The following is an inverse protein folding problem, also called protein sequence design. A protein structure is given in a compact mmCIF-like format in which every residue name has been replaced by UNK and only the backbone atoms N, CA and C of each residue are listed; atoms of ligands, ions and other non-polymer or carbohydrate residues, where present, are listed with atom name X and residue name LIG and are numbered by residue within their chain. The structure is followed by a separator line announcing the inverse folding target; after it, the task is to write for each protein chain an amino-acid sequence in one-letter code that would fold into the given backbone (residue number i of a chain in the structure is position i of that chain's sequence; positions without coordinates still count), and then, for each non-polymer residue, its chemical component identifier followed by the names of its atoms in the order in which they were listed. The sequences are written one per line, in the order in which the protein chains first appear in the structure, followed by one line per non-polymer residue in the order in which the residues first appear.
data_IF_706334994084
#
_entry.id   IF_706334994084
#
_cell.length_a   1.000
_cell.length_b   1.000
_cell.length_c   1.000
_cell.angle_alpha   90.00
_cell.angle_beta   90.00
_cell.angle_gamma   90.00
#
_symmetry.space_group_name_H-M   'P 1'
#
loop_
_entity.id
_entity.type
_entity.pdbx_description
1 polymer ?
#
# COMPACT_ATOMS: atom_id res chain seq x y z
N UNK A 1 -0.08 -3.29 -22.03
CA UNK A 1 -0.42 -2.13 -21.04
C UNK A 1 -0.19 -3.21 -19.92
N UNK A 2 0.67 -2.82 -18.94
CA UNK A 2 0.58 -3.89 -17.89
C UNK A 2 -0.12 -3.18 -16.82
N UNK A 3 -1.34 -3.47 -16.55
CA UNK A 3 -2.65 -3.61 -15.56
C UNK A 3 -2.55 -4.17 -14.44
N UNK A 4 -2.45 -3.35 -13.62
CA UNK A 4 -2.25 -3.86 -12.03
C UNK A 4 -3.90 -3.73 -11.20
N UNK A 5 -3.48 -4.65 -10.31
CA UNK A 5 -4.90 -4.85 -9.46
C UNK A 5 -5.83 -3.52 -8.76
N UNK A 6 -4.54 -2.62 -8.12
CA UNK A 6 -4.78 -0.97 -8.40
C UNK A 6 -5.65 -0.74 -9.48
N UNK A 7 -5.04 -0.16 -10.14
CA UNK A 7 -5.68 0.61 -11.70
C UNK A 7 -6.87 -0.54 -11.82
N UNK A 8 -6.92 -1.47 -11.64
CA UNK A 8 -8.18 -2.10 -11.93
C UNK A 8 -9.16 -1.87 -10.77
N UNK A 9 -9.07 -1.88 -9.74
CA UNK A 9 -9.90 -1.19 -8.62
C UNK A 9 -10.69 0.10 -9.05
N UNK A 10 -8.97 0.87 -9.76
CA UNK A 10 -9.47 2.33 -9.69
C UNK A 10 -10.57 2.43 -10.87
N UNK A 11 -10.16 1.78 -12.07
CA UNK A 11 -11.41 1.92 -13.19
C UNK A 11 -12.47 1.62 -13.06
N UNK A 12 -12.90 0.55 -12.26
CA UNK A 12 -14.17 -0.31 -11.65
C UNK A 12 -14.71 1.38 -10.50
N UNK A 13 -13.84 1.98 -10.09
CA UNK A 13 -14.63 2.91 -8.49
C UNK A 13 -15.03 3.85 -10.18
N UNK A 14 -14.16 4.50 -10.93
CA UNK A 14 -14.43 5.23 -11.88
C UNK A 14 -15.58 5.05 -12.84
N UNK A 15 -15.67 3.78 -13.62
CA UNK A 15 -16.74 3.58 -13.92
C UNK A 15 -18.61 3.64 -13.37
N UNK A 16 -18.51 3.48 -11.62
CA UNK A 16 -19.06 3.75 -10.50
C UNK A 16 -19.52 4.88 -10.23
N UNK A 17 -18.66 6.00 -10.73
CA UNK A 17 -18.56 7.52 -10.48
C UNK A 17 -19.71 8.04 -10.59
N UNK A 18 -20.73 8.54 -9.57
CA UNK A 18 -21.71 9.27 -10.58
C UNK A 18 -21.24 11.10 -10.46
N UNK A 19 -20.42 11.30 -9.51
CA UNK A 19 -19.08 12.66 -9.79
C UNK A 19 -18.27 12.24 -9.91
N UNK A 20 -16.97 13.12 -10.50
CA UNK A 20 -15.99 13.31 -10.73
C UNK A 20 -15.48 13.36 -9.10
N UNK A 21 -14.48 12.41 -8.42
CA UNK A 21 -13.29 12.58 -7.93
C UNK A 21 -12.24 13.40 -8.16
N UNK A 22 -12.40 14.80 -7.12
CA UNK A 22 -11.49 15.55 -7.32
C UNK A 22 -10.13 15.66 -6.27
N UNK A 23 -9.44 14.93 -6.79
CA UNK A 23 -7.95 14.91 -5.88
C UNK A 23 -7.58 16.16 -5.48
N UNK A 24 -6.84 16.28 -4.24
CA UNK A 24 -6.00 17.66 -4.42
C UNK A 24 -5.30 18.02 -5.83
N UNK A 25 -4.74 18.97 -6.08
CA UNK A 25 -4.40 19.58 -7.31
C UNK A 25 -5.18 18.96 -8.36
N UNK A 26 -6.58 19.04 -8.17
CA UNK A 26 -7.56 18.70 -9.59
C UNK A 26 -7.55 19.16 -10.63
N UNK A 27 -6.88 20.45 -11.00
CA UNK A 27 -6.35 21.08 -12.29
C UNK A 27 -5.10 20.68 -12.98
N UNK A 28 -4.53 19.74 -12.16
CA UNK A 28 -3.32 19.22 -12.68
C UNK A 28 -3.63 18.00 -13.75
N UNK A 29 -2.82 18.03 -14.83
CA UNK A 29 -3.10 16.96 -16.19
C UNK A 29 -1.94 16.02 -15.52
N UNK A 30 -2.82 14.73 -15.25
CA UNK A 30 -2.10 13.66 -14.67
C UNK A 30 -1.87 12.25 -15.54
N UNK A 31 -0.89 11.75 -15.60
CA UNK A 31 -1.02 10.46 -16.00
C UNK A 31 -2.19 9.99 -15.23
N UNK A 32 -2.32 8.56 -16.26
CA UNK A 32 -3.68 7.82 -15.69
C UNK A 32 -3.39 6.76 -15.37
N UNK A 33 -2.20 6.21 -15.39
CA UNK A 33 -1.24 5.25 -14.54
C UNK A 33 -0.98 5.49 -13.16
N UNK A 34 0.20 6.26 -13.69
CA UNK A 34 1.10 6.80 -12.20
C UNK A 34 0.52 7.94 -11.31
N UNK A 35 -0.34 8.69 -12.11
CA UNK A 35 -1.21 9.28 -10.90
C UNK A 35 -0.16 10.77 -10.84
N UNK A 36 0.95 10.92 -11.71
CA UNK A 36 1.52 12.13 -11.33
C UNK A 36 1.20 13.01 -12.54
N UNK A 37 1.68 13.88 -12.19
CA UNK A 37 1.40 15.25 -12.99
C UNK A 37 2.12 14.81 -14.33
N UNK A 38 1.99 14.80 -15.60
CA UNK A 38 1.78 14.16 -16.81
C UNK A 38 3.86 14.72 -17.14
N UNK A 39 4.35 15.71 -16.94
CA UNK A 39 5.47 16.14 -17.46
C UNK A 39 6.65 15.22 -15.99
N UNK A 40 5.89 14.91 -15.03
CA UNK A 40 6.71 13.82 -14.19
C UNK A 40 6.55 12.66 -13.80
N UNK A 41 5.55 11.85 -14.91
CA UNK A 41 5.08 10.87 -15.23
C UNK A 41 6.27 9.38 -15.16
N UNK A 42 6.35 8.76 -14.07
CA UNK A 42 7.07 7.63 -14.16
C UNK A 42 6.92 6.13 -14.55
N UNK A 43 6.13 6.37 -15.51
CA UNK A 43 5.60 4.51 -15.82
C UNK A 43 6.88 4.00 -17.00
N UNK A 44 7.60 4.97 -17.07
CA UNK A 44 8.77 4.31 -17.97
C UNK A 44 9.63 3.72 -17.33
N UNK A 45 9.55 4.48 -16.05
CA UNK A 45 10.87 3.47 -14.90
C UNK A 45 10.45 2.11 -14.54
N UNK A 46 9.51 1.55 -14.94
CA UNK A 46 8.49 0.72 -14.44
C UNK A 46 9.42 -0.70 -14.16
N UNK A 47 10.28 -1.12 -13.66
CA UNK A 47 10.86 -2.71 -13.55
C UNK A 47 10.31 -3.46 -12.74
N UNK A 48 9.30 -4.38 -12.88
CA UNK A 48 8.27 -5.48 -12.01
C UNK A 48 9.94 -6.14 -11.51
N UNK A 49 9.52 -6.67 -10.55
CA UNK A 49 10.56 -7.80 -9.25
C UNK A 49 9.40 -9.42 -9.24
N UNK A 50 10.07 -10.14 -8.94
CA UNK A 50 9.59 -11.40 -8.33
C UNK A 50 9.83 -11.64 -6.28
N UNK A 51 8.67 -12.16 -5.84
CA UNK A 51 8.82 -12.57 -4.75
C UNK A 51 8.38 -13.62 -4.53
N UNK A 52 8.57 -14.51 -3.27
CA UNK A 52 7.74 -15.55 -2.57
C UNK A 52 6.53 -14.66 -1.91
N UNK A 53 6.86 -13.86 -1.43
CA UNK A 53 5.90 -12.85 -0.41
C UNK A 53 5.15 -12.25 -1.49
N UNK A 54 3.67 -12.54 -0.75
CA UNK A 54 2.38 -11.88 -1.71
C UNK A 54 1.70 -10.83 -0.92
N UNK A 55 1.15 -9.77 -1.76
CA UNK A 55 1.08 -8.57 -0.98
C UNK A 55 -1.17 -8.73 -0.91
N UNK A 56 -1.90 -8.46 -0.10
CA UNK A 56 -3.31 -8.49 -0.72
C UNK A 56 -3.61 -6.75 -0.24
N UNK A 57 -4.16 -5.74 -0.82
CA UNK A 57 -4.42 -4.46 -0.32
C UNK A 57 -5.81 -4.61 -0.49
N UNK A 58 -6.22 -4.46 0.71
CA UNK A 58 -7.78 -3.80 1.44
C UNK A 58 -7.92 -2.95 0.91
N UNK A 59 -8.49 -1.94 -0.13
CA UNK A 59 -8.13 -0.43 0.41
C UNK A 59 -9.53 0.25 0.49
N UNK A 60 -9.80 1.09 1.05
CA UNK A 60 -10.62 2.27 1.09
C UNK A 60 -11.20 2.64 0.45
N UNK A 61 -12.41 3.02 0.25
CA UNK A 61 -13.34 3.48 -1.24
C UNK A 61 -12.82 4.11 -2.13
N UNK A 62 -11.93 5.59 -1.45
CA UNK A 62 -11.46 6.31 -2.30
C UNK A 62 -10.09 6.49 -2.20
N UNK A 63 -8.89 5.17 -1.93
CA UNK A 63 -8.06 4.79 -1.95
C UNK A 63 -7.23 4.49 -3.39
N UNK A 64 -7.65 3.87 -4.21
CA UNK A 64 -7.27 3.70 -5.48
C UNK A 64 -7.23 5.31 -6.45
N UNK A 65 -8.21 6.08 -6.10
CA UNK A 65 -7.83 7.12 -6.28
C UNK A 65 -7.42 8.43 -6.21
N UNK A 66 -6.36 8.38 -5.04
CA UNK A 66 -5.25 9.02 -4.61
C UNK A 66 -4.03 9.02 -4.98
N UNK A 67 -3.39 10.42 -5.55
CA UNK A 67 -2.14 10.57 -6.25
C UNK A 67 -1.12 10.02 -5.85
N UNK A 68 -1.51 10.15 -4.18
CA UNK A 68 -0.66 9.54 -3.08
C UNK A 68 -0.76 8.48 -2.49
N UNK A 69 -1.18 7.60 -3.07
CA UNK A 69 -1.80 5.92 -2.73
C UNK A 69 0.16 5.67 -3.08
N UNK A 70 0.44 5.30 -2.16
CA UNK A 70 1.97 4.37 -2.38
C UNK A 70 1.59 2.80 -1.70
N UNK A 71 0.52 2.57 -1.54
CA UNK A 71 -0.10 1.03 -1.74
C UNK A 71 -0.04 0.34 -3.55
N UNK A 72 -0.63 1.30 -4.44
CA UNK A 72 -0.28 0.97 -5.62
C UNK A 72 1.28 0.83 -6.18
N UNK A 73 2.59 1.22 -5.08
CA UNK A 73 3.83 1.43 -5.77
C UNK A 73 4.02 -0.21 -5.65
N UNK A 74 3.78 -0.78 -4.59
CA UNK A 74 3.78 -2.58 -4.44
C UNK A 74 3.26 -3.28 -5.70
N UNK A 75 2.12 -2.97 -6.20
CA UNK A 75 1.17 -3.59 -7.29
C UNK A 75 2.05 -3.13 -8.61
N UNK A 76 2.61 -1.89 -8.45
CA UNK A 76 3.69 -1.48 -9.62
C UNK A 76 5.18 -2.25 -10.13
N UNK A 77 5.73 -3.17 -8.51
CA UNK A 77 6.74 -3.56 -8.54
C UNK A 77 6.76 -5.35 -8.53
N UNK A 78 5.30 -5.46 -7.26
CA UNK A 78 5.08 -6.75 -7.70
C UNK A 78 3.52 -7.50 -8.38
N UNK A 79 3.88 -7.73 -9.48
CA UNK A 79 2.56 -8.15 -10.53
C UNK A 79 1.96 -9.07 -9.75
N UNK A 80 2.19 -10.23 -9.12
CA UNK A 80 0.90 -10.91 -8.34
C UNK A 80 0.33 -10.29 -6.81
N UNK A 81 0.66 -9.17 -6.68
CA UNK A 81 -0.45 -8.25 -6.01
C UNK A 81 -1.85 -8.25 -6.18
N UNK A 82 -2.60 -8.53 -5.15
CA UNK A 82 -3.72 -8.60 -4.96
C UNK A 82 -4.19 -7.25 -4.68
N UNK A 83 -5.40 -6.77 -5.19
CA UNK A 83 -6.28 -5.38 -4.36
C UNK A 83 -7.35 -5.50 -4.42
N UNK A 84 -8.13 -4.83 -2.98
CA UNK A 84 -9.76 -5.13 -3.37
C UNK A 84 -10.27 -4.12 -2.62
N UNK A 85 -11.55 -3.59 -2.84
CA UNK A 85 -12.08 -2.62 -2.19
C UNK A 85 -12.43 -3.38 -0.81
N UNK A 86 -12.49 -2.06 0.31
CA UNK A 86 -12.90 -2.64 1.44
C UNK A 86 -14.48 -2.84 1.77
N UNK A 87 -15.04 -3.88 1.90
CA UNK A 87 -16.58 -3.77 2.60
C UNK A 87 -16.71 -4.00 3.58
N UNK A 88 -17.82 -3.67 4.77
CA UNK A 88 -18.05 -4.19 5.90
C UNK A 88 -18.66 -4.97 6.34
N UNK A 89 -19.75 -5.04 4.88
CA UNK A 89 -20.72 -5.97 5.38
C UNK A 89 -20.46 -7.18 3.98
N UNK A 90 -20.32 -6.81 2.73
CA UNK A 90 -20.31 -7.90 1.82
C UNK A 90 -18.63 -7.60 1.15
N UNK A 91 -17.46 -8.19 2.02
CA UNK A 91 -16.29 -8.14 1.78
C UNK A 91 -16.64 -8.80 0.09
N UNK A 92 -15.74 -8.50 -0.78
CA UNK A 92 -15.22 -9.18 -2.32
C UNK A 92 -15.32 -11.29 -1.77
N UNK A 93 -16.08 -11.64 -2.41
CA UNK A 93 -15.85 -13.31 -2.24
C UNK A 93 -14.16 -13.57 -2.71
N UNK A 94 -13.83 -13.13 -3.45
CA UNK A 94 -12.28 -13.38 -4.26
C UNK A 94 -11.39 -13.01 -2.87
N UNK A 95 -11.43 -12.09 -2.20
CA UNK A 95 -10.49 -11.63 -1.07
C UNK A 95 -10.44 -12.50 0.16
N UNK A 96 -11.74 -13.52 0.20
CA UNK A 96 -12.33 -14.30 1.45
C UNK A 96 -11.40 -15.63 1.00
N UNK A 97 -11.72 -15.94 -0.55
CA UNK A 97 -11.15 -17.12 -0.82
C UNK A 97 -9.48 -16.94 -1.08
N UNK A 98 -9.10 -15.72 -1.54
CA UNK A 98 -7.55 -15.68 -1.00
C UNK A 98 -6.87 -15.71 0.60
N UNK A 99 -7.73 -15.63 1.16
CA UNK A 99 -7.31 -15.24 2.54
C UNK A 99 -7.38 -16.52 2.97
N UNK A 100 -8.36 -17.62 2.82
CA UNK A 100 -8.21 -18.73 2.67
C UNK A 100 -7.62 -20.32 1.99
N UNK A 101 -6.66 -19.19 0.85
CA UNK A 101 -6.08 -20.34 0.45
C UNK A 101 -5.35 -21.38 0.89
N UNK A 102 -5.17 -22.49 0.36
CA UNK A 102 -4.22 -23.22 1.40
C UNK A 102 -2.74 -22.96 0.84
N UNK A 103 -2.40 -22.68 -0.18
CA UNK A 103 -0.51 -22.13 -0.32
C UNK A 103 -0.19 -20.89 0.06
N UNK A 104 -0.79 -20.20 0.93
CA UNK A 104 -0.20 -18.73 1.39
C UNK A 104 -0.75 -18.96 2.63
N UNK A 105 0.55 -18.28 3.66
CA UNK A 105 0.52 -17.77 4.91
C UNK A 105 -0.45 -16.09 5.22
N UNK A 106 -1.97 -16.43 5.68
CA UNK A 106 -2.57 -14.85 5.38
C UNK A 106 -1.85 -14.07 7.07
N UNK A 107 -1.97 -13.00 7.10
CA UNK A 107 -0.86 -12.36 8.00
C UNK A 107 -1.51 -11.12 7.70
N UNK A 108 -2.27 -10.62 9.22
CA UNK A 108 -2.60 -8.93 8.54
C UNK A 108 -1.42 -7.67 9.45
N UNK A 109 -1.49 -7.41 8.65
CA UNK A 109 -0.28 -5.91 9.00
C UNK A 109 -0.89 -4.61 9.29
N UNK A 110 -0.52 -4.77 10.67
CA UNK A 110 -1.12 -3.79 11.99
C UNK A 110 -0.40 -3.46 13.22
N UNK A 111 -0.59 -2.27 13.88
CA UNK A 111 0.32 -2.40 14.88
C UNK A 111 -0.31 -3.48 16.22
N UNK A 112 0.87 -3.73 16.96
CA UNK A 112 0.54 -5.03 18.31
C UNK A 112 -0.39 -3.94 19.18
N UNK A 113 -0.41 -3.18 19.27
CA UNK A 113 -1.39 -2.78 20.62
C UNK A 113 -2.81 -2.35 19.94
N UNK A 114 -2.68 -2.65 19.22
CA UNK A 114 -4.30 -2.79 18.44
C UNK A 114 -4.72 -4.17 18.30
N UNK A 115 -4.09 -4.88 18.68
CA UNK A 115 -4.24 -6.71 18.41
C UNK A 115 -5.32 -6.53 20.13
N UNK A 116 -6.01 -7.31 19.99
CA UNK A 116 -6.87 -8.10 21.13
C UNK A 116 -5.98 -9.14 22.20
N UNK A 117 -6.03 -9.45 23.45
CA UNK A 117 -5.24 -10.32 24.21
C UNK A 117 -5.21 -11.47 23.71
N UNK A 118 -6.08 -12.12 22.88
CA UNK A 118 -6.47 -13.24 21.67
C UNK A 118 -5.91 -13.69 20.79
N UNK A 119 -5.04 -12.41 20.24
CA UNK A 119 -4.84 -12.36 18.51
C UNK A 119 -3.59 -12.53 18.88
N UNK A 120 -2.99 -13.54 18.02
CA UNK A 120 -1.81 -14.00 17.69
C UNK A 120 -0.48 -12.51 17.23
N UNK A 121 0.43 -12.09 17.72
CA UNK A 121 0.98 -11.34 17.37
C UNK A 121 2.57 -11.59 17.17
N UNK A 122 2.83 -11.51 15.52
CA UNK A 122 4.50 -12.09 15.52
C UNK A 122 5.09 -10.61 14.89
N UNK A 123 6.30 -10.91 15.18
CA UNK A 123 7.45 -10.05 14.43
C UNK A 123 8.35 -10.28 13.44
N UNK A 124 8.14 -11.93 13.04
CA UNK A 124 8.56 -12.18 11.53
C UNK A 124 7.80 -13.18 11.08
N UNK A 125 7.52 -13.01 9.73
CA UNK A 125 6.71 -14.34 8.56
C UNK A 125 7.28 -15.63 9.60
N UNK A 126 6.25 -16.42 9.57
CA UNK A 126 6.64 -17.79 10.05
C UNK A 126 6.97 -18.66 8.77
N UNK A 127 8.13 -19.80 8.74
CA UNK A 127 8.41 -20.54 8.25
C UNK A 127 7.41 -21.43 7.28
N UNK A 128 7.80 -22.06 5.87
CA UNK A 128 7.38 -22.90 5.02
C UNK A 128 6.67 -22.06 3.94
N UNK A 129 5.19 -21.85 4.31
CA UNK A 129 4.65 -21.62 2.85
C UNK A 129 4.91 -19.50 2.75
N UNK A 130 4.39 -19.22 1.67
CA UNK A 130 4.62 -17.82 1.42
C UNK A 130 3.60 -17.29 2.13
N UNK A 131 4.45 -16.12 2.75
CA UNK A 131 3.77 -14.60 3.70
C UNK A 131 2.34 -14.42 2.54
N UNK A 132 1.19 -14.13 2.86
CA UNK A 132 0.19 -13.49 2.28
C UNK A 132 -0.12 -12.23 3.53
N UNK A 133 0.66 -10.79 2.82
CA UNK A 133 0.84 -9.86 3.46
C UNK A 133 -0.70 -9.15 3.38
N UNK A 134 -1.48 -9.30 3.95
CA UNK A 134 -2.96 -8.33 4.30
C UNK A 134 -2.75 -7.02 4.61
N UNK A 135 -2.66 -6.14 3.73
CA UNK A 135 -2.45 -3.99 4.22
C UNK A 135 -3.84 -3.82 3.98
N UNK A 136 -4.07 -2.67 5.29
CA UNK A 136 -5.22 -2.20 5.22
C UNK A 136 -5.05 -1.38 4.43
N UNK A 137 -5.63 -0.63 3.50
CA UNK A 137 -4.84 0.61 2.68
C UNK A 137 -6.02 1.88 2.79
N UNK A 138 -5.47 2.89 3.48
CA UNK A 138 -6.49 4.34 3.68
C UNK A 138 -5.72 5.04 4.65
N UNK A 139 -6.34 6.27 4.61
CA UNK A 139 -5.69 7.29 6.21
C UNK A 139 -5.92 5.98 7.73
N UNK A 140 -4.67 6.77 8.28
CA UNK A 140 -4.54 5.76 9.78
C UNK A 140 -5.96 5.76 10.28
N UNK A 141 -7.39 6.68 10.43
CA UNK A 141 -8.56 6.39 10.91
C UNK A 141 -9.29 5.28 10.27
N UNK A 142 -9.11 5.18 8.53
CA UNK A 142 -9.29 4.60 7.52
C UNK A 142 -9.16 2.90 8.11
N UNK A 143 -7.62 2.93 8.13
CA UNK A 143 -7.31 1.44 8.46
C UNK A 143 -7.29 1.18 9.64
N UNK A 144 -7.92 1.75 10.84
CA UNK A 144 -8.19 1.33 12.12
C UNK A 144 -9.34 1.13 11.76
N UNK A 145 -10.10 1.65 10.80
CA UNK A 145 -12.10 1.57 11.09
C UNK A 145 -11.92 -0.31 10.12
N UNK A 146 -10.81 -0.14 9.15
CA UNK A 146 -11.43 -1.39 8.28
C UNK A 146 -10.83 -2.56 8.96
N UNK A 147 -9.60 -2.77 10.38
CA UNK A 147 -8.99 -3.87 11.01
C UNK A 147 -10.30 -4.00 11.92
N UNK A 148 -10.57 -2.69 12.90
CA UNK A 148 -11.66 -3.01 13.57
C UNK A 148 -13.16 -4.13 12.99
N UNK A 149 -13.41 -3.01 11.87
CA UNK A 149 -14.82 -3.96 11.17
C UNK A 149 -14.65 -5.04 10.21
N UNK A 150 -13.62 -5.63 9.87
CA UNK A 150 -13.07 -6.76 9.18
C UNK A 150 -13.31 -7.92 9.75
N UNK A 151 -14.71 -8.42 10.31
CA UNK A 151 -13.97 -10.14 11.23
C UNK A 151 -14.02 -10.97 10.48
N UNK A 152 -13.67 -11.15 9.51
CA UNK A 152 -13.32 -12.23 8.32
C UNK A 152 -11.95 -12.10 8.45
N UNK A 153 -11.28 -11.40 9.00
CA UNK A 153 -9.62 -11.26 9.35
C UNK A 153 -9.49 -11.59 10.63
N UNK A 154 -10.39 -11.34 11.78
CA UNK A 154 -9.75 -11.75 12.96
C UNK A 154 -9.11 -12.86 13.54
N UNK A 155 -9.47 -14.01 12.96
CA UNK A 155 -8.36 -15.16 13.42
C UNK A 155 -7.38 -15.71 12.63
N UNK A 156 -6.76 -14.41 11.89
CA UNK A 156 -5.41 -14.01 11.51
C UNK A 156 -4.39 -13.50 12.49
N UNK A 157 -2.98 -13.91 12.34
CA UNK A 157 -2.01 -13.38 13.33
C UNK A 157 -1.83 -12.44 12.76
N UNK A 158 -1.56 -11.14 13.59
CA UNK A 158 -0.91 -9.68 13.26
C UNK A 158 0.44 -9.12 13.24
N UNK A 159 1.13 -9.14 12.10
CA UNK A 159 2.40 -8.76 11.78
C UNK A 159 2.30 -7.14 11.92
N UNK A 160 3.59 -6.71 13.41
CA UNK A 160 3.69 -5.63 13.77
C UNK A 160 5.25 -5.09 13.32
N UNK A 161 5.38 -4.14 12.65
CA UNK A 161 6.96 -4.01 11.76
C UNK A 161 7.24 -2.69 13.17
N UNK A 162 8.42 -2.94 13.49
CA UNK A 162 9.16 -1.92 14.04
C UNK A 162 10.19 -1.21 13.16
N UNK A 163 9.46 -0.17 12.42
CA UNK A 163 10.24 -0.01 11.36
C UNK A 163 11.37 1.21 11.81
N UNK A 164 11.04 2.03 13.12
CA UNK A 164 12.44 2.46 14.13
C UNK A 164 13.87 1.94 13.77
N UNK A 165 13.79 0.39 13.77
CA UNK A 165 14.58 -0.56 14.10
C UNK A 165 15.43 -0.77 12.67
N UNK A 166 14.47 -0.90 11.63
CA UNK A 166 15.14 -0.91 9.78
C UNK A 166 15.42 -0.11 9.14
N UNK A 167 15.15 1.08 10.09
CA UNK A 167 15.35 2.43 9.16
C UNK A 167 17.14 2.60 9.34
N UNK A 168 17.95 2.07 10.11
CA UNK A 168 19.18 2.03 9.83
C UNK A 168 20.24 1.84 8.55
N UNK A 169 19.21 1.24 7.50
CA UNK A 169 19.90 0.86 6.41
C UNK A 169 19.65 1.55 5.45
N UNK A 170 18.29 2.34 4.94
CA UNK A 170 17.78 2.75 3.87
C UNK A 170 16.95 3.80 3.87
N UNK A 171 16.52 4.55 4.63
CA UNK A 171 15.66 5.43 5.02
C UNK A 171 15.79 6.64 5.66
N UNK A 172 17.33 6.80 5.79
CA UNK A 172 17.51 8.50 6.08
C UNK A 172 17.16 9.06 4.94
N UNK A 173 17.11 10.06 5.37
CA UNK A 173 15.97 11.11 5.40
C UNK A 173 14.43 11.12 4.79
N UNK A 174 13.89 11.43 5.41
CA UNK A 174 12.01 12.08 5.20
C UNK A 174 11.63 10.87 6.54
N UNK A 175 11.07 11.42 7.21
CA UNK A 175 9.96 11.94 7.91
C UNK A 175 10.30 12.31 9.82
N UNK A 176 9.01 12.81 9.82
CA UNK A 176 9.03 12.82 11.45
C UNK A 176 8.40 11.51 12.09
N UNK A 177 8.72 11.64 13.22
CA UNK A 177 8.45 10.42 13.61
C UNK A 177 7.48 9.31 13.79
N UNK A 178 7.00 8.23 13.47
CA UNK A 178 5.77 7.63 14.20
C UNK A 178 4.64 7.33 12.94
N UNK A 179 4.53 7.69 11.51
CA UNK A 179 3.80 7.50 10.78
C UNK A 179 4.24 7.12 9.24
N UNK A 180 4.85 5.65 9.06
CA UNK A 180 5.05 4.73 8.05
C UNK A 180 3.47 4.56 6.58
N UNK A 181 4.06 4.81 5.53
CA UNK A 181 3.48 4.56 4.77
C UNK A 181 3.30 3.34 4.13
N UNK A 182 2.37 2.42 3.15
CA UNK A 182 1.96 1.13 3.11
C UNK A 182 3.21 0.79 2.13
N UNK A 183 3.87 1.65 1.25
CA UNK A 183 5.06 1.35 1.06
C UNK A 183 6.47 1.42 1.10
N UNK A 184 6.31 1.91 2.81
CA UNK A 184 7.72 1.51 3.69
C UNK A 184 7.52 0.11 4.23
N UNK A 185 6.38 0.07 5.11
CA UNK A 185 5.69 -1.11 5.41
C UNK A 185 6.46 -2.43 4.80
N UNK A 186 5.79 -2.52 3.68
CA UNK A 186 5.56 -3.43 2.57
C UNK A 186 7.46 -3.14 2.47
N UNK A 187 7.93 -2.58 2.25
CA UNK A 187 9.64 -2.89 1.98
C UNK A 187 10.61 -3.81 3.06
N UNK A 188 9.94 -3.08 4.13
CA UNK A 188 10.46 -3.96 5.63
C UNK A 188 9.79 -5.06 5.68
N UNK A 189 8.41 -5.41 5.36
CA UNK A 189 8.20 -6.93 5.12
C UNK A 189 9.06 -7.69 4.16
N UNK A 190 9.31 -7.23 2.71
CA UNK A 190 10.00 -7.90 2.06
C UNK A 190 11.74 -8.48 2.88
N UNK A 191 12.30 -7.34 3.21
CA UNK A 191 13.42 -7.47 4.03
C UNK A 191 13.12 -8.42 4.89
N UNK A 192 12.20 -8.47 5.86
CA UNK A 192 12.00 -9.37 6.85
C UNK A 192 11.90 -11.03 6.51
N UNK A 193 11.19 -11.14 5.30
CA UNK A 193 10.53 -12.31 4.69
C UNK A 193 12.01 -12.68 3.70
N UNK A 194 12.83 -12.18 3.60
CA UNK A 194 14.27 -12.48 2.92
C UNK A 194 13.75 -12.00 1.17
N UNK A 195 12.98 -11.51 0.58
CA UNK A 195 12.75 -11.31 -0.49
C UNK A 195 13.30 -9.75 -0.72
N UNK A 196 14.61 -9.48 -0.56
CA UNK A 196 15.58 -8.44 -0.49
C UNK A 196 15.95 -7.84 -2.08
N UNK A 197 15.64 -8.36 -3.05
CA UNK A 197 15.59 -7.72 -4.55
C UNK A 197 14.16 -7.03 -4.39
N UNK A 198 13.31 -7.63 -4.07
CA UNK A 198 11.94 -7.00 -4.27
C UNK A 198 11.76 -5.66 -3.41
N UNK A 199 12.52 -5.75 -2.35
CA UNK A 199 12.56 -4.61 -1.17
C UNK A 199 13.27 -3.68 -1.82
N UNK A 200 14.32 -4.27 -2.44
CA UNK A 200 15.23 -2.79 -3.41
C UNK A 200 14.73 -2.53 -4.20
N UNK A 201 13.75 -3.48 -5.48
CA UNK A 201 13.06 -2.54 -6.43
C UNK A 201 12.22 -1.74 -5.57
N UNK A 202 11.25 -1.90 -4.99
CA UNK A 202 10.33 -1.44 -4.28
C UNK A 202 10.65 -0.18 -4.13
N UNK A 203 11.98 0.07 -2.86
CA UNK A 203 12.35 0.98 -2.25
C UNK A 203 13.07 2.05 -3.10
N UNK A 204 13.68 1.82 -4.29
CA UNK A 204 13.84 2.58 -5.23
C UNK A 204 12.98 3.34 -6.41
N UNK A 205 11.78 2.55 -6.36
CA UNK A 205 10.77 3.04 -7.00
C UNK A 205 9.72 4.36 -6.32
N UNK A 206 9.55 3.83 -4.81
CA UNK A 206 9.43 4.37 -4.20
C UNK A 206 10.19 5.80 -4.17
N UNK A 207 10.84 5.91 -4.04
CA UNK A 207 12.21 6.84 -3.94
C UNK A 207 11.72 8.03 -4.96
N UNK A 208 11.71 7.68 -5.96
CA UNK A 208 11.52 8.02 -7.93
C UNK A 208 10.23 8.90 -7.81
N UNK A 209 9.67 7.87 -6.92
CA UNK A 209 7.94 8.63 -7.14
C UNK A 209 7.73 9.69 -6.14
N UNK A 210 8.59 9.61 -4.87
CA UNK A 210 8.34 10.52 -4.08
C UNK A 210 8.92 11.97 -4.10
N UNK A 211 10.16 11.68 -5.39
CA UNK A 211 11.08 13.01 -5.63
C UNK A 211 10.10 13.23 -7.00
N UNK A 212 9.58 12.84 -7.93
CA UNK A 212 8.63 13.35 -8.47
C UNK A 212 7.42 13.89 -8.38
N UNK A 213 6.89 13.05 -6.80
CA UNK A 213 5.37 13.40 -5.94
C UNK A 213 5.80 14.96 -5.73
N UNK A 214 6.92 15.06 -5.16
CA UNK A 214 7.64 16.38 -4.44
C UNK A 214 7.72 17.49 -5.66
N UNK A 215 8.10 17.29 -6.68
CA UNK A 215 8.50 18.54 -7.46
C UNK A 215 6.93 18.37 -8.35
N UNK A 216 6.08 17.38 -8.27
CA UNK A 216 4.52 18.07 -8.94
C UNK A 216 3.99 18.61 -7.97
N UNK A 217 4.31 19.16 -6.89
CA UNK A 217 3.66 19.93 -5.69
C UNK A 217 4.38 21.84 -6.33
N UNK A 218 3.19 22.36 -6.88
CA UNK A 218 3.48 23.87 -6.80
C UNK A 218 3.93 24.82 -5.91
N UNK A 219 4.58 24.88 -5.22
CA UNK A 219 4.82 25.88 -4.32
C UNK A 219 4.23 27.13 -3.91
N UNK A 220 3.17 27.19 -3.54
CA UNK A 220 2.67 28.18 -3.06
C UNK A 220 3.87 29.16 -2.48
N UNK A 221 4.17 30.48 -3.16
CA UNK A 221 4.75 31.77 -2.65
C UNK A 221 3.87 31.91 -1.52
N UNK A 222 4.75 31.78 0.23
CA UNK A 222 3.83 31.77 1.00
C UNK A 222 4.11 33.21 0.86
N UNK A 223 2.24 33.72 1.05
CA UNK A 223 2.65 35.38 1.55
C UNK A 223 3.21 35.71 2.59
N UNK A 224 4.03 36.58 1.67
CA UNK A 224 5.01 37.87 2.41
C UNK A 224 3.68 38.53 2.72
N UNK A 225 3.75 38.63 4.30
CA UNK A 225 2.59 39.36 4.43
C UNK A 225 4.08 40.38 5.14
N UNK A 226 3.88 41.68 4.40
CA UNK A 226 4.77 42.78 4.53
C UNK A 226 3.78 43.61 6.04
#
# INVERSE_FOLDING_TARGET
MTNNAVLQLRAERLARATRPFLARGNRVRRCQRCLLPLKSCLCDTLTPSQAKSRFCLVMFDTEPMKPSNTGRLIADILPDTAAFQWSRTEPPQALLELVRHPDYQPIVVFPASYAGEAREVISTPPAGKPPLFIMLDGTWPEARKMFRKSPYLDHLPVISVDLSRLSAYRLREIHAEGQYCTAEVAIALLDLAGDTEAATSLGEHFTRFKTRYLAGKTQHPGNVTA
#
